data_IF_630642741019
#
_entry.id   IF_630642741019
#
_cell.length_a   1.000
_cell.length_b   1.000
_cell.length_c   1.000
_cell.angle_alpha   90.00
_cell.angle_beta   90.00
_cell.angle_gamma   90.00
#
_symmetry.space_group_name_H-M   'P 1'
#
loop_
_entity.id
_entity.type
_entity.pdbx_description
1 polymer ?
#
# COMPACT_ATOMS: atom_id res chain seq x y z
N UNK A 1 18.17 -21.76 19.44
CA UNK A 1 17.26 -22.21 18.29
C UNK A 1 18.08 -23.38 17.53
N UNK A 2 17.36 -24.21 16.25
CA UNK A 2 18.51 -25.57 15.76
C UNK A 2 18.46 -24.96 14.87
N UNK A 3 19.59 -25.08 13.87
CA UNK A 3 20.57 -24.76 12.37
C UNK A 3 19.33 -24.57 11.41
N UNK A 4 18.68 -25.53 11.66
CA UNK A 4 16.91 -25.16 10.57
C UNK A 4 15.89 -24.11 10.20
N UNK A 5 15.72 -24.55 11.77
CA UNK A 5 14.79 -23.52 11.95
C UNK A 5 15.38 -22.23 11.75
N UNK A 6 16.59 -21.47 11.55
CA UNK A 6 17.30 -20.42 11.73
C UNK A 6 16.81 -20.32 10.09
N UNK A 7 17.80 -20.70 9.66
CA UNK A 7 17.18 -20.85 8.08
C UNK A 7 16.00 -20.56 7.61
N UNK A 8 14.99 -21.24 8.40
CA UNK A 8 13.46 -21.28 7.90
C UNK A 8 13.36 -19.38 8.20
N UNK A 9 13.71 -19.13 9.50
CA UNK A 9 13.59 -17.75 9.86
C UNK A 9 13.72 -17.07 8.77
N UNK A 10 15.23 -16.54 8.28
CA UNK A 10 15.66 -16.27 7.63
C UNK A 10 15.30 -15.89 5.87
N UNK A 11 14.54 -17.10 5.63
CA UNK A 11 14.02 -17.01 4.21
C UNK A 11 12.68 -16.40 4.32
N UNK A 12 11.78 -16.53 5.63
CA UNK A 12 10.87 -16.08 5.90
C UNK A 12 10.72 -14.11 5.40
N UNK A 13 12.27 -14.09 6.41
CA UNK A 13 12.34 -12.52 6.28
C UNK A 13 12.97 -12.04 4.56
N UNK A 14 13.39 -12.79 4.07
CA UNK A 14 13.56 -12.65 2.39
C UNK A 14 12.31 -12.06 1.94
N UNK A 15 11.33 -13.41 2.24
CA UNK A 15 9.85 -13.14 1.56
C UNK A 15 9.35 -11.73 2.20
N UNK A 16 9.55 -11.82 3.58
CA UNK A 16 8.81 -10.16 4.06
C UNK A 16 9.31 -8.68 3.25
N UNK A 17 10.62 -8.89 3.13
CA UNK A 17 11.28 -7.58 2.82
C UNK A 17 10.76 -7.39 0.77
N UNK A 18 11.00 -8.60 0.49
CA UNK A 18 10.54 -9.02 -0.95
C UNK A 18 8.86 -8.20 -0.87
N UNK A 19 8.17 -8.79 0.17
CA UNK A 19 6.61 -8.30 0.29
C UNK A 19 6.41 -6.52 0.38
N UNK A 20 7.10 -6.28 1.30
CA UNK A 20 7.69 -4.55 1.17
C UNK A 20 8.09 -3.97 -0.20
N UNK A 21 8.61 -4.40 -0.70
CA UNK A 21 8.81 -3.63 -1.85
C UNK A 21 8.00 -3.83 -2.78
N UNK A 22 7.33 -4.98 -2.82
CA UNK A 22 5.83 -4.80 -3.87
C UNK A 22 4.79 -4.12 -3.75
N UNK A 23 4.43 -4.08 -2.21
CA UNK A 23 3.58 -3.56 -1.15
C UNK A 23 3.96 -1.90 -1.72
N UNK A 24 5.22 -1.21 -1.54
CA UNK A 24 5.32 0.33 -2.03
C UNK A 24 5.37 0.23 -3.76
N UNK A 25 5.80 -0.89 -4.32
CA UNK A 25 5.63 -0.05 -5.45
C UNK A 25 3.75 -0.29 -5.88
N UNK A 26 2.48 -0.76 -5.60
CA UNK A 26 1.53 -0.89 -5.36
C UNK A 26 0.96 0.39 -4.85
N UNK A 27 1.24 0.83 -3.58
CA UNK A 27 1.28 2.11 -3.08
C UNK A 27 1.73 3.11 -4.26
N UNK A 28 2.77 3.44 -4.74
CA UNK A 28 3.26 4.51 -6.04
C UNK A 28 2.17 4.61 -7.11
N UNK A 29 1.84 3.19 -7.28
CA UNK A 29 0.78 3.23 -8.30
C UNK A 29 -0.33 3.88 -8.09
N UNK A 30 -0.81 3.14 -7.04
CA UNK A 30 -2.12 3.82 -6.41
C UNK A 30 -2.21 5.39 -5.88
N UNK A 31 -0.98 5.79 -5.41
CA UNK A 31 -1.08 7.50 -5.37
C UNK A 31 -1.09 8.00 -7.23
N UNK A 32 -0.10 7.06 -7.71
CA UNK A 32 -0.87 7.70 -9.09
C UNK A 32 -1.63 7.80 -9.76
N UNK A 33 -2.50 7.11 -9.73
CA UNK A 33 -3.82 6.85 -10.29
C UNK A 33 -4.98 7.68 -9.48
N UNK A 34 -4.43 8.09 -8.00
CA UNK A 34 -5.64 8.88 -6.95
C UNK A 34 -5.62 10.24 -7.40
N UNK A 35 -3.90 10.70 -7.63
CA UNK A 35 -3.40 11.59 -7.99
C UNK A 35 -4.22 12.58 -9.32
N UNK A 36 -4.03 12.05 -10.49
CA UNK A 36 -4.74 11.84 -11.70
C UNK A 36 -6.48 12.20 -12.03
N UNK A 37 -6.97 11.05 -10.41
CA UNK A 37 -8.51 11.16 -10.65
C UNK A 37 -8.50 12.35 -9.84
N UNK A 38 -7.83 13.03 -9.01
CA UNK A 38 -8.07 14.21 -7.94
C UNK A 38 -8.03 15.21 -9.00
N UNK A 39 -6.82 15.33 -10.29
CA UNK A 39 -6.58 16.00 -10.95
C UNK A 39 -7.81 16.47 -12.16
N UNK A 40 -8.40 15.26 -12.56
CA UNK A 40 -9.75 14.78 -13.00
C UNK A 40 -11.18 15.68 -13.32
N UNK A 41 -10.98 15.38 -11.48
CA UNK A 41 -11.79 15.69 -10.79
C UNK A 41 -12.27 17.74 -10.19
N UNK A 42 -10.98 17.87 -10.37
CA UNK A 42 -10.64 19.18 -10.08
C UNK A 42 -10.48 20.06 -11.40
N UNK A 43 -10.40 19.32 -12.74
CA UNK A 43 -10.93 20.41 -13.95
C UNK A 43 -12.35 19.73 -14.45
N UNK A 44 -13.07 19.59 -13.76
CA UNK A 44 -14.65 18.96 -14.44
C UNK A 44 -14.91 20.69 -14.65
N UNK A 45 -15.92 20.62 -15.46
CA UNK A 45 -16.41 21.70 -15.98
C UNK A 45 -17.67 21.89 -14.72
N UNK A 46 -18.00 23.56 -14.59
CA UNK A 46 -19.13 23.64 -13.35
C UNK A 46 -20.50 23.13 -13.82
N UNK A 47 -20.76 23.05 -14.91
CA UNK A 47 -22.21 21.98 -15.62
C UNK A 47 -22.25 20.96 -14.89
N UNK A 48 -20.78 20.23 -14.47
CA UNK A 48 -20.70 18.60 -14.31
C UNK A 48 -20.13 18.22 -12.95
N UNK A 49 -20.17 19.89 -11.95
CA UNK A 49 -19.82 19.52 -10.51
C UNK A 49 -20.48 18.72 -9.96
N UNK A 50 -21.89 18.74 -10.03
CA UNK A 50 -23.01 18.02 -9.42
C UNK A 50 -22.96 16.67 -10.05
N UNK A 51 -22.66 16.88 -10.70
CA UNK A 51 -22.73 15.45 -11.44
C UNK A 51 -22.93 13.95 -10.96
N UNK A 52 -23.70 12.65 -11.20
CA UNK A 52 -23.27 11.17 -10.91
C UNK A 52 -21.83 10.82 -11.00
N UNK A 53 -20.94 11.49 -12.25
CA UNK A 53 -19.31 11.17 -12.85
C UNK A 53 -18.58 11.80 -11.75
N UNK A 54 -19.28 13.29 -11.22
CA UNK A 54 -18.28 14.13 -10.02
C UNK A 54 -18.27 13.43 -8.70
N UNK A 55 -19.58 12.47 -8.52
CA UNK A 55 -19.78 11.84 -6.91
C UNK A 55 -18.77 10.64 -6.93
N UNK A 56 -18.99 9.47 -8.31
CA UNK A 56 -18.06 8.57 -8.79
C UNK A 56 -16.58 8.91 -8.78
N UNK A 57 -16.10 10.07 -8.82
CA UNK A 57 -14.76 10.52 -8.98
C UNK A 57 -14.29 10.84 -7.30
N UNK A 58 -14.89 11.43 -6.85
CA UNK A 58 -14.57 11.62 -5.31
C UNK A 58 -14.83 10.34 -4.36
N UNK A 59 -15.49 9.64 -5.18
CA UNK A 59 -15.58 8.05 -4.32
C UNK A 59 -14.55 7.07 -4.70
N UNK A 60 -14.40 7.53 -5.51
CA UNK A 60 -13.22 6.53 -6.14
C UNK A 60 -11.79 7.10 -5.57
N UNK A 61 -11.53 8.18 -5.04
CA UNK A 61 -10.12 9.36 -4.84
C UNK A 61 -10.59 8.68 -3.05
N UNK A 62 -11.55 8.73 -1.95
CA UNK A 62 -11.65 7.92 -1.15
C UNK A 62 -11.38 6.80 -1.02
N UNK A 63 -11.61 5.70 -1.67
CA UNK A 63 -11.62 4.50 -1.74
C UNK A 63 -10.02 4.42 -2.24
N UNK A 64 -9.30 4.65 -3.30
CA UNK A 64 -7.73 4.99 -3.22
C UNK A 64 -6.83 5.43 -2.18
N UNK A 65 -7.51 6.75 -1.53
CA UNK A 65 -6.95 6.84 -0.64
C UNK A 65 -6.91 5.99 0.59
N UNK A 66 -8.02 4.98 1.36
CA UNK A 66 -8.29 3.65 2.04
C UNK A 66 -7.38 2.43 1.41
N UNK A 67 -7.02 2.64 0.17
CA UNK A 67 -6.38 1.22 -0.27
C UNK A 67 -4.94 0.84 0.50
N UNK A 68 -4.91 2.51 -0.28
CA UNK A 68 -3.09 3.12 0.34
C UNK A 68 -2.92 2.79 1.88
N UNK A 69 -3.77 4.03 2.76
CA UNK A 69 -3.83 3.64 3.90
C UNK A 69 -3.44 1.94 4.23
N UNK A 70 -4.41 1.01 3.92
CA UNK A 70 -4.46 -0.35 3.94
C UNK A 70 -2.71 -1.15 3.84
N UNK A 71 -2.24 -0.45 2.63
CA UNK A 71 -1.29 -1.27 2.65
C UNK A 71 0.19 0.10 3.62
N UNK A 72 0.23 0.95 4.01
CA UNK A 72 0.85 1.43 5.01
C UNK A 72 1.38 0.89 6.17
N UNK A 73 -0.31 0.24 6.68
CA UNK A 73 -0.44 -0.69 8.09
C UNK A 73 1.12 -1.93 8.38
N UNK A 74 0.91 -2.19 7.01
CA UNK A 74 2.07 -3.41 6.76
C UNK A 74 3.89 -3.26 7.00
N UNK A 75 4.13 -3.52 8.42
CA UNK A 75 5.05 -2.86 9.52
C UNK A 75 6.31 -4.20 9.13
N UNK A 76 6.67 -4.36 7.88
CA UNK A 76 8.21 -5.35 7.13
C UNK A 76 9.62 -5.09 8.88
N UNK A 77 9.43 -3.83 9.29
CA UNK A 77 10.82 -4.11 10.24
C UNK A 77 10.49 -3.74 11.35
N UNK A 78 9.08 -3.69 12.05
CA UNK A 78 8.74 -4.79 13.17
C UNK A 78 8.27 -6.13 12.68
N UNK A 79 8.52 -6.52 11.73
CA UNK A 79 7.93 -8.12 11.57
C UNK A 79 9.90 -8.42 11.66
N UNK A 80 10.81 -7.74 11.09
CA UNK A 80 12.03 -8.29 10.81
C UNK A 80 12.53 -7.91 11.85
N UNK A 81 12.46 -6.75 13.39
CA UNK A 81 13.45 -7.12 14.21
C UNK A 81 12.43 -8.27 15.15
N UNK A 82 11.17 -8.70 14.81
CA UNK A 82 10.70 -10.02 15.76
C UNK A 82 11.36 -11.27 15.12
N UNK A 83 11.80 -11.30 14.39
CA UNK A 83 12.47 -12.57 13.84
C UNK A 83 13.70 -12.77 13.93
N UNK A 84 14.01 -11.47 13.79
CA UNK A 84 15.78 -11.55 14.25
C UNK A 84 16.06 -11.93 15.75
N UNK A 85 14.89 -11.78 16.79
CA UNK A 85 15.17 -11.75 18.61
C UNK A 85 14.83 -13.24 18.34
N UNK A 86 13.79 -13.70 17.05
CA UNK A 86 13.46 -15.08 17.65
C UNK A 86 14.41 -16.34 16.99
N UNK A 87 15.37 -15.45 16.37
CA UNK A 87 16.67 -16.23 15.24
C UNK A 87 17.91 -16.67 16.14
N UNK A 88 18.38 -15.38 17.19
CA UNK A 88 19.33 -15.60 18.50
C UNK A 88 19.36 -16.96 19.01
#
# INVERSE_FOLDING_TARGET
MNRERRKQIAAARVLIDKGKALLDEARDMLETVKDDEQAARENLPPSLEDSERAQAMDAAVSELESAISALEDFDADEIGTNLDTASE
#
